data_IF_439315429337
#
_entry.id   IF_439315429337
#
_cell.length_a   1.000
_cell.length_b   1.000
_cell.length_c   1.000
_cell.angle_alpha   90.00
_cell.angle_beta   90.00
_cell.angle_gamma   90.00
#
_symmetry.space_group_name_H-M   'P 1'
#
loop_
_entity.id
_entity.type
_entity.pdbx_description
1 polymer ?
#
# COMPACT_ATOMS: atom_id res chain seq x y z
N UNK A 1 56.78 0.17 -64.14
CA UNK A 1 56.08 1.65 -64.31
C UNK A 1 54.53 1.25 -63.42
N UNK A 2 55.13 1.59 -62.01
CA UNK A 2 54.06 1.65 -61.25
C UNK A 2 53.17 2.92 -60.32
N UNK A 3 52.19 2.80 -60.87
CA UNK A 3 51.31 4.40 -60.42
C UNK A 3 50.70 3.93 -59.75
N UNK A 4 50.56 4.69 -58.30
CA UNK A 4 50.35 4.95 -56.76
C UNK A 4 48.74 5.60 -56.93
N UNK A 5 47.63 4.62 -56.41
CA UNK A 5 46.19 5.22 -56.45
C UNK A 5 46.46 5.56 -54.69
N UNK A 6 45.23 7.39 -55.36
CA UNK A 6 45.23 8.01 -53.80
C UNK A 6 43.93 7.41 -53.41
N UNK A 7 43.63 7.30 -52.39
CA UNK A 7 42.71 6.90 -50.97
C UNK A 7 42.51 8.14 -50.76
N UNK A 8 41.33 8.68 -50.81
CA UNK A 8 40.96 9.65 -50.39
C UNK A 8 39.84 8.87 -49.07
N UNK A 9 40.07 9.11 -47.97
CA UNK A 9 39.53 8.85 -46.83
C UNK A 9 38.15 10.27 -46.62
N UNK A 10 36.78 9.50 -46.88
CA UNK A 10 35.90 10.56 -46.68
C UNK A 10 35.95 10.15 -44.81
N UNK A 11 35.69 11.18 -44.01
CA UNK A 11 35.52 11.12 -42.10
C UNK A 11 34.30 11.17 -42.20
N UNK A 12 33.40 9.87 -41.86
CA UNK A 12 31.60 10.79 -41.50
C UNK A 12 32.17 11.09 -39.62
N UNK A 13 32.11 12.40 -39.11
CA UNK A 13 31.96 13.03 -38.37
C UNK A 13 30.27 12.83 -37.94
N UNK A 14 30.20 11.71 -37.24
CA UNK A 14 28.94 12.06 -35.91
C UNK A 14 28.57 12.71 -34.95
N UNK A 15 28.24 13.42 -34.95
CA UNK A 15 28.02 14.34 -33.98
C UNK A 15 26.79 13.61 -32.77
N UNK A 16 27.66 13.16 -31.71
CA UNK A 16 26.83 12.42 -30.65
C UNK A 16 26.34 13.62 -29.94
N UNK A 17 24.95 14.26 -30.63
CA UNK A 17 24.15 14.99 -29.36
C UNK A 17 23.89 14.20 -27.33
N UNK A 18 24.98 14.89 -26.96
CA UNK A 18 24.54 14.64 -25.34
C UNK A 18 23.09 15.41 -25.07
N UNK A 19 22.06 14.94 -25.20
CA UNK A 19 20.57 15.18 -24.25
C UNK A 19 21.18 15.65 -22.99
N UNK A 20 20.99 16.97 -22.83
CA UNK A 20 21.91 17.33 -21.38
C UNK A 20 20.19 16.71 -20.33
N UNK A 21 20.06 15.84 -19.78
CA UNK A 21 19.09 15.65 -18.82
C UNK A 21 19.43 16.42 -17.65
N UNK A 22 18.56 17.31 -17.84
CA UNK A 22 18.60 18.57 -16.88
C UNK A 22 18.16 17.86 -15.27
N UNK A 23 18.51 18.75 -14.45
CA UNK A 23 18.27 17.68 -13.52
C UNK A 23 16.84 17.76 -12.65
N UNK A 24 16.48 16.35 -12.52
CA UNK A 24 15.31 16.22 -12.07
C UNK A 24 15.02 17.17 -10.80
N UNK A 25 14.12 18.36 -11.03
CA UNK A 25 14.21 19.23 -9.76
C UNK A 25 13.06 18.16 -8.93
N UNK A 26 14.18 17.90 -7.97
CA UNK A 26 13.33 17.20 -6.39
C UNK A 26 12.34 18.31 -6.31
N UNK A 27 11.00 17.82 -6.76
CA UNK A 27 9.58 18.62 -5.83
C UNK A 27 10.06 17.80 -4.30
N UNK A 28 9.85 19.15 -3.44
CA UNK A 28 9.72 19.17 -2.28
C UNK A 28 8.11 18.33 -2.19
N UNK A 29 7.73 17.79 -1.22
CA UNK A 29 6.66 16.81 -0.72
C UNK A 29 5.34 18.18 -0.14
N UNK A 30 4.10 17.94 -0.73
CA UNK A 30 3.62 18.96 -0.34
C UNK A 30 3.09 19.40 0.71
N UNK A 31 2.67 20.46 1.35
CA UNK A 31 2.46 20.56 2.81
C UNK A 31 0.82 19.90 2.24
N UNK A 32 0.30 19.76 3.42
CA UNK A 32 -1.36 19.18 4.09
C UNK A 32 -1.79 19.51 5.24
N UNK A 33 -2.77 19.80 5.34
CA UNK A 33 -4.13 20.34 6.23
C UNK A 33 -5.10 19.84 6.29
N UNK A 34 -5.63 19.75 7.03
CA UNK A 34 -6.94 18.97 7.35
C UNK A 34 -8.29 20.05 6.55
N UNK A 35 -8.96 19.69 6.09
CA UNK A 35 -9.47 20.72 5.02
C UNK A 35 -11.29 20.25 5.52
N UNK A 36 -11.70 19.04 5.65
CA UNK A 36 -12.90 18.58 5.60
C UNK A 36 -13.27 17.24 6.55
N UNK A 37 -14.26 16.81 6.65
CA UNK A 37 -14.85 15.75 7.14
C UNK A 37 -15.86 14.99 6.29
N UNK A 38 -15.80 13.78 6.50
CA UNK A 38 -17.07 13.00 6.16
C UNK A 38 -17.37 11.89 7.93
N UNK A 39 -18.96 12.08 7.59
CA UNK A 39 -19.88 11.62 8.14
C UNK A 39 -19.91 10.05 8.07
N UNK A 40 -19.65 9.29 9.34
CA UNK A 40 -20.28 7.77 9.33
C UNK A 40 -21.35 7.58 9.57
N UNK A 41 -22.60 7.18 8.51
CA UNK A 41 -23.81 7.20 9.02
C UNK A 41 -24.01 5.98 9.93
N UNK A 42 -24.74 5.65 11.34
CA UNK A 42 -24.81 4.61 12.07
C UNK A 42 -25.62 3.21 11.36
N UNK A 43 -25.10 1.90 11.48
CA UNK A 43 -26.54 1.11 11.54
C UNK A 43 -27.52 1.22 12.72
N UNK A 44 -28.74 0.38 12.07
CA UNK A 44 -29.45 0.34 12.51
C UNK A 44 -29.24 -0.47 14.44
N UNK A 45 -28.24 -1.33 14.14
CA UNK A 45 -27.77 -2.63 14.94
C UNK A 45 -27.11 -1.70 15.67
N UNK A 46 -26.21 -0.39 15.45
CA UNK A 46 -25.44 0.01 16.61
C UNK A 46 -26.26 1.15 17.39
N UNK A 47 -26.07 0.69 18.00
CA UNK A 47 -27.72 1.40 18.97
C UNK A 47 -27.40 2.57 19.92
N UNK A 48 -25.58 3.17 19.79
CA UNK A 48 -24.64 3.99 20.23
C UNK A 48 -24.98 5.21 19.27
N UNK A 49 -25.14 4.81 18.17
CA UNK A 49 -24.98 5.77 16.94
C UNK A 49 -23.21 5.98 16.37
N UNK A 50 -22.64 5.73 17.26
CA UNK A 50 -20.97 6.21 17.59
C UNK A 50 -20.50 5.63 16.61
N UNK A 51 -18.79 5.85 16.02
CA UNK A 51 -18.19 4.80 15.42
C UNK A 51 -16.75 4.86 16.28
N UNK A 52 -16.86 4.04 16.81
CA UNK A 52 -15.59 4.24 17.97
C UNK A 52 -14.83 2.49 17.56
N UNK A 53 -15.33 1.41 16.70
CA UNK A 53 -14.30 0.53 16.20
C UNK A 53 -14.29 0.57 14.75
N UNK A 54 -13.09 0.45 14.14
CA UNK A 54 -12.57 -0.13 12.67
C UNK A 54 -11.24 -0.77 13.01
N UNK A 55 -10.65 -1.38 11.49
CA UNK A 55 -9.13 -1.32 11.05
C UNK A 55 -9.06 -0.78 10.00
N UNK A 56 -8.80 -1.13 8.81
CA UNK A 56 -7.69 -0.93 7.90
C UNK A 56 -8.43 -0.40 6.86
N UNK A 57 -7.87 0.40 6.27
CA UNK A 57 -8.75 1.01 4.70
C UNK A 57 -8.01 1.17 3.65
N UNK A 58 -8.45 0.84 2.50
CA UNK A 58 -7.73 0.88 1.02
C UNK A 58 -8.26 1.56 0.32
N UNK A 59 -7.63 2.22 -0.75
CA UNK A 59 -8.43 3.03 -2.07
C UNK A 59 -8.33 2.57 -3.35
N UNK A 60 -9.12 2.77 -4.21
CA UNK A 60 -9.17 1.88 -5.41
C UNK A 60 -9.55 3.71 -6.70
N UNK A 61 -7.96 3.64 -7.13
CA UNK A 61 -7.70 5.00 -7.66
C UNK A 61 -9.04 5.28 -9.51
N UNK A 62 -9.04 3.56 -9.54
CA UNK A 62 -10.08 3.86 -10.85
C UNK A 62 -11.28 4.15 -10.37
N UNK A 63 -11.85 3.82 -9.26
CA UNK A 63 -13.71 4.50 -9.47
C UNK A 63 -13.08 6.08 -8.41
N UNK A 64 -12.21 6.11 -7.32
CA UNK A 64 -11.99 6.98 -6.44
C UNK A 64 -12.62 6.78 -5.68
N UNK A 65 -12.84 5.38 -4.97
CA UNK A 65 -13.55 5.43 -3.99
C UNK A 65 -12.43 4.86 -2.65
N UNK A 66 -13.05 5.34 -2.07
CA UNK A 66 -12.37 5.05 0.03
C UNK A 66 -13.54 3.52 0.66
N UNK A 67 -12.55 2.47 0.72
CA UNK A 67 -13.19 1.60 1.88
C UNK A 67 -12.73 1.20 2.77
N UNK A 68 -13.32 1.58 4.32
CA UNK A 68 -12.75 1.34 5.48
C UNK A 68 -14.04 0.24 6.22
N UNK A 69 -13.20 -0.88 6.85
CA UNK A 69 -13.18 -1.26 7.92
C UNK A 69 -14.35 -0.84 8.42
N UNK A 70 -15.52 -1.04 9.40
CA UNK A 70 -15.99 -0.51 9.77
C UNK A 70 -17.06 -1.63 10.90
N UNK A 71 -15.61 -2.03 12.14
CA UNK A 71 -16.36 -2.90 13.15
C UNK A 71 -17.71 -1.90 14.37
N UNK A 72 -17.85 -0.80 14.39
CA UNK A 72 -19.14 -0.51 14.59
C UNK A 72 -19.95 -0.63 14.44
N UNK A 73 -19.99 -0.58 13.04
CA UNK A 73 -21.38 -0.89 12.06
C UNK A 73 -21.25 -2.49 11.61
N UNK A 74 -20.25 -3.12 11.75
CA UNK A 74 -20.58 -4.40 10.92
C UNK A 74 -20.23 -4.72 9.63
N UNK A 75 -19.58 -4.39 9.18
CA UNK A 75 -19.59 -3.98 7.76
C UNK A 75 -18.57 -3.06 7.05
N UNK A 76 -18.25 -3.02 5.58
CA UNK A 76 -17.39 -1.85 4.76
C UNK A 76 -17.61 -1.01 4.37
N UNK A 77 -17.81 0.42 4.68
CA UNK A 77 -17.99 1.57 4.36
C UNK A 77 -17.31 1.85 3.09
N UNK A 78 -18.28 2.44 2.11
CA UNK A 78 -17.42 3.30 0.86
C UNK A 78 -17.68 4.73 0.96
N UNK A 79 -16.66 5.37 0.41
CA UNK A 79 -17.09 6.81 0.51
C UNK A 79 -16.41 7.38 -0.97
N UNK A 80 -16.85 8.33 -1.44
CA UNK A 80 -16.37 8.48 -2.45
C UNK A 80 -15.66 10.00 -2.23
N UNK A 81 -14.32 9.78 -3.15
CA UNK A 81 -13.47 10.67 -2.86
C UNK A 81 -13.38 12.37 -3.81
N UNK A 82 -14.34 11.45 -4.92
CA UNK A 82 -15.28 12.83 -5.97
C UNK A 82 -15.77 13.84 -5.22
N UNK A 83 -16.76 13.37 -4.06
CA UNK A 83 -17.90 14.17 -3.57
C UNK A 83 -17.95 14.13 -2.23
N UNK A 84 -16.82 13.77 -1.71
CA UNK A 84 -16.16 13.92 -0.32
C UNK A 84 -17.09 13.37 0.88
N UNK A 85 -17.72 12.12 0.26
CA UNK A 85 -19.21 11.74 0.80
C UNK A 85 -19.58 9.93 1.15
N UNK A 86 -20.13 9.66 2.16
CA UNK A 86 -20.63 8.09 2.73
C UNK A 86 -21.09 8.03 1.12
N UNK A 87 -21.42 6.65 0.18
CA UNK A 87 -22.11 6.30 -0.32
C UNK A 87 -23.05 5.22 -0.01
N UNK A 88 -22.41 4.12 0.47
CA UNK A 88 -23.25 2.97 1.01
C UNK A 88 -22.31 2.12 2.06
N UNK A 89 -22.87 1.32 3.00
CA UNK A 89 -22.22 0.15 3.57
C UNK A 89 -22.25 -1.17 2.98
N UNK A 90 -21.57 -2.10 2.87
CA UNK A 90 -21.74 -3.67 1.83
C UNK A 90 -21.36 -4.32 3.47
N UNK A 91 -22.19 -5.79 3.36
CA UNK A 91 -21.89 -6.65 4.29
C UNK A 91 -22.03 -6.26 5.60
N UNK A 92 -23.03 -5.36 5.82
CA UNK A 92 -23.15 -5.55 7.50
C UNK A 92 -24.18 -6.70 7.46
N UNK A 93 -23.84 -6.74 9.08
CA UNK A 93 -23.84 -8.30 10.06
C UNK A 93 -23.34 -9.47 9.26
N UNK A 94 -22.53 -9.17 8.41
CA UNK A 94 -22.03 -10.15 8.18
C UNK A 94 -20.39 -10.76 8.49
N UNK A 95 -19.67 -9.69 9.66
CA UNK A 95 -18.81 -9.44 10.11
C UNK A 95 -19.20 -10.06 11.72
N UNK A 96 -18.24 -9.90 12.76
CA UNK A 96 -17.68 -10.76 13.78
C UNK A 96 -18.54 -8.96 14.92
N UNK A 97 -18.10 -8.07 14.20
CA UNK A 97 -18.31 -6.74 14.66
C UNK A 97 -17.14 -6.04 15.38
N UNK A 98 -17.51 -5.31 16.49
CA UNK A 98 -16.57 -5.15 17.55
C UNK A 98 -17.16 -6.17 18.62
N UNK A 99 -16.27 -6.63 19.14
CA UNK A 99 -16.04 -7.96 20.51
C UNK A 99 -15.25 -7.43 21.41
N UNK A 100 -15.26 -7.70 22.70
CA UNK A 100 -14.34 -7.63 24.15
C UNK A 100 -13.19 -8.55 23.75
N UNK A 101 -13.24 -9.22 22.81
CA UNK A 101 -11.68 -9.38 22.72
C UNK A 101 -11.25 -8.75 20.90
N UNK A 102 -10.38 -8.44 21.14
CA UNK A 102 -9.86 -7.52 19.70
C UNK A 102 -9.56 -8.66 18.74
N UNK A 103 -9.09 -10.29 18.86
CA UNK A 103 -8.94 -11.43 18.78
C UNK A 103 -9.98 -11.93 17.78
N UNK A 104 -11.00 -11.67 17.69
CA UNK A 104 -12.33 -12.30 17.53
C UNK A 104 -13.16 -10.86 16.82
N UNK A 105 -12.73 -9.55 16.40
CA UNK A 105 -13.25 -9.02 16.19
C UNK A 105 -13.40 -9.21 14.60
N UNK A 106 -13.87 -8.13 13.61
CA UNK A 106 -14.06 -8.23 12.25
C UNK A 106 -15.41 -6.77 11.70
N UNK A 107 -14.98 -6.68 10.55
CA UNK A 107 -14.23 -6.54 9.66
C UNK A 107 -12.87 -5.88 10.19
N UNK A 108 -11.17 -6.30 9.48
CA UNK A 108 -10.20 -6.16 9.48
C UNK A 108 -9.51 -5.44 8.34
N UNK A 109 -8.42 -5.85 7.96
CA UNK A 109 -7.55 -5.41 6.93
C UNK A 109 -8.19 -6.17 5.60
N UNK A 110 -8.43 -5.46 5.16
CA UNK A 110 -8.58 -5.39 3.46
C UNK A 110 -8.08 -5.02 2.15
N UNK A 111 -8.56 -5.83 0.98
CA UNK A 111 -8.28 -5.40 -0.17
C UNK A 111 -8.78 -5.08 -1.34
N UNK A 112 -8.88 -4.40 -2.33
CA UNK A 112 -9.46 -3.91 -3.40
C UNK A 112 -9.05 -4.15 -5.08
N UNK A 113 -9.16 -5.36 -5.87
CA UNK A 113 -8.73 -5.82 -7.26
C UNK A 113 -9.23 -5.21 -8.09
N UNK A 114 -9.16 -5.39 -9.30
CA UNK A 114 -9.85 -5.22 -10.99
C UNK A 114 -9.45 -6.83 -11.08
N UNK A 115 -10.39 -7.43 -11.10
CA UNK A 115 -11.02 -8.79 -11.95
C UNK A 115 -11.93 -8.46 -13.38
N UNK A 116 -12.15 -9.80 -13.75
CA UNK A 116 -12.65 -9.52 -15.22
C UNK A 116 -13.67 -9.39 -14.96
N UNK A 117 -14.67 -8.71 -15.47
CA UNK A 117 -15.94 -8.23 -14.74
C UNK A 117 -16.64 -7.00 -14.06
N UNK A 118 -15.31 -6.67 -13.12
CA UNK A 118 -15.44 -6.35 -11.80
C UNK A 118 -14.65 -5.20 -11.25
N UNK A 119 -14.73 -5.99 -10.06
CA UNK A 119 -13.71 -5.78 -8.79
C UNK A 119 -13.83 -6.80 -7.35
N UNK A 120 -13.01 -7.41 -6.99
CA UNK A 120 -12.53 -8.34 -5.92
C UNK A 120 -13.17 -7.71 -5.00
N UNK A 121 -13.63 -7.18 -3.54
CA UNK A 121 -12.95 -6.63 -2.52
C UNK A 121 -13.33 -7.99 -1.67
N UNK A 122 -11.90 -7.62 -0.80
CA UNK A 122 -11.60 -9.02 0.18
C UNK A 122 -11.50 -8.24 1.75
N UNK A 123 -12.20 -8.85 2.84
CA UNK A 123 -11.95 -8.23 4.34
C UNK A 123 -11.74 -9.48 5.29
N UNK A 124 -10.59 -9.26 5.90
CA UNK A 124 -10.51 -9.80 6.99
C UNK A 124 -11.63 -10.10 7.88
N UNK A 125 -11.92 -11.07 8.92
CA UNK A 125 -12.90 -11.02 9.99
C UNK A 125 -12.55 -11.94 11.05
N UNK A 126 -13.06 -12.12 12.63
CA UNK A 126 -12.61 -12.47 13.50
C UNK A 126 -12.98 -14.18 13.35
N UNK A 127 -13.11 -14.59 12.84
CA UNK A 127 -13.48 -16.18 13.07
C UNK A 127 -12.78 -16.76 11.96
N UNK A 128 -11.57 -16.27 12.31
CA UNK A 128 -10.85 -17.34 11.27
C UNK A 128 -11.29 -17.14 9.72
N UNK A 129 -12.13 -16.27 9.16
CA UNK A 129 -12.34 -16.42 7.82
C UNK A 129 -11.97 -14.69 7.05
N UNK A 130 -12.27 -14.78 5.57
CA UNK A 130 -12.33 -13.61 4.47
C UNK A 130 -13.80 -13.38 4.49
N UNK A 131 -14.53 -12.31 4.20
CA UNK A 131 -15.48 -12.02 3.71
C UNK A 131 -15.22 -11.24 1.83
N UNK A 132 -15.38 -11.89 0.96
CA UNK A 132 -14.79 -11.45 -0.66
C UNK A 132 -16.56 -11.14 -0.88
N UNK A 133 -16.35 -10.39 -1.57
CA UNK A 133 -17.66 -9.37 -2.28
C UNK A 133 -16.89 -9.21 -3.78
N UNK A 134 -17.73 -10.13 -4.85
CA UNK A 134 -17.92 -9.38 -6.21
C UNK A 134 -18.84 -7.97 -6.40
N UNK A 135 -18.08 -6.76 -6.75
CA UNK A 135 -18.22 -6.01 -6.70
C UNK A 135 -18.29 -5.45 -8.59
N UNK A 136 -19.31 -4.79 -8.93
CA UNK A 136 -19.42 -4.28 -10.49
C UNK A 136 -18.46 -3.03 -10.65
N UNK A 137 -18.09 -2.87 -12.21
CA UNK A 137 -17.02 -1.85 -12.10
C UNK A 137 -17.22 -0.42 -11.72
N UNK A 138 -17.76 -0.17 -11.33
CA UNK A 138 -19.08 0.96 -10.03
C UNK A 138 -17.94 1.34 -8.96
N UNK A 139 -17.63 -0.38 -8.29
CA UNK A 139 -16.49 -0.58 -7.28
C UNK A 139 -17.68 -0.39 -6.11
N UNK A 140 -19.01 -0.85 -6.49
CA UNK A 140 -20.44 -0.02 -5.39
C UNK A 140 -21.36 -1.39 -5.20
N UNK A 141 -21.57 -1.82 -6.56
CA UNK A 141 -22.82 -2.35 -6.72
C UNK A 141 -21.98 -4.21 -6.14
N UNK A 142 -22.71 -4.73 -5.27
CA UNK A 142 -22.77 -6.11 -4.96
C UNK A 142 -23.30 -7.07 -6.26
N UNK A 143 -22.24 -7.96 -6.77
CA UNK A 143 -22.45 -8.72 -7.69
C UNK A 143 -23.13 -10.26 -7.22
N UNK A 144 -24.25 -10.93 -6.70
CA UNK A 144 -24.37 -12.06 -6.34
C UNK A 144 -24.11 -12.31 -4.63
N UNK A 145 -23.75 -13.54 -4.13
CA UNK A 145 -23.82 -13.31 -2.77
C UNK A 145 -22.79 -13.35 -2.14
N UNK A 146 -22.19 -13.01 -1.55
CA UNK A 146 -20.44 -12.63 -0.56
C UNK A 146 -20.28 -14.30 -0.79
N UNK A 147 -18.72 -14.45 -1.05
CA UNK A 147 -18.23 -15.81 -0.36
C UNK A 147 -17.29 -15.70 0.79
N UNK A 148 -17.89 -16.48 2.05
CA UNK A 148 -16.97 -16.73 3.31
C UNK A 148 -15.89 -17.82 3.22
N UNK A 149 -14.66 -17.67 3.29
CA UNK A 149 -13.47 -18.07 3.06
C UNK A 149 -12.66 -18.25 4.51
N UNK A 150 -12.52 -19.81 4.59
CA UNK A 150 -11.90 -20.51 6.08
C UNK A 150 -10.59 -19.92 5.53
N UNK A 151 -9.47 -19.69 6.58
CA UNK A 151 -8.72 -19.23 6.59
C UNK A 151 -7.84 -20.67 7.91
N UNK A 152 -8.53 -20.83 8.30
CA UNK A 152 -8.34 -22.05 9.58
C UNK A 152 -7.61 -23.24 9.06
N UNK A 153 -6.54 -23.31 9.65
CA UNK A 153 -5.98 -24.59 9.92
C UNK A 153 -6.08 -26.18 9.86
N UNK A 154 -6.88 -27.18 9.05
CA UNK A 154 -7.27 -28.18 8.77
C UNK A 154 -6.60 -29.06 9.96
N UNK A 155 -7.19 -29.75 11.12
CA UNK A 155 -6.42 -30.85 12.01
C UNK A 155 -5.98 -30.26 13.39
N UNK A 156 -5.68 -28.30 13.07
CA UNK A 156 -5.71 -27.80 14.55
C UNK A 156 -6.39 -27.46 15.27
N UNK A 157 -6.47 -27.45 16.77
CA UNK A 157 -7.26 -26.84 17.53
C UNK A 157 -7.16 -25.46 17.89
N UNK A 158 -6.88 -24.83 16.63
CA UNK A 158 -6.11 -23.24 16.90
C UNK A 158 -7.59 -22.41 17.09
N UNK A 159 -8.09 -21.64 17.96
CA UNK A 159 -9.08 -20.86 18.09
C UNK A 159 -9.53 -20.33 17.14
N UNK A 160 -10.55 -19.90 17.02
CA UNK A 160 -11.32 -19.15 15.71
C UNK A 160 -10.03 -17.42 16.21
N UNK A 161 -9.36 -17.23 15.44
CA UNK A 161 -8.81 -15.82 15.39
C UNK A 161 -8.90 -14.77 14.68
N UNK A 162 -8.12 -13.67 15.02
CA UNK A 162 -9.01 -12.53 13.68
C UNK A 162 -7.83 -12.74 12.67
N UNK A 163 -8.28 -12.47 11.24
CA UNK A 163 -7.60 -12.85 9.55
C UNK A 163 -7.15 -10.79 10.06
N UNK A 164 -6.47 -10.48 9.68
CA UNK A 164 -5.56 -9.67 9.86
C UNK A 164 -5.30 -8.68 8.31
N UNK A 165 -4.12 -8.84 7.55
CA UNK A 165 -3.49 -8.47 6.44
C UNK A 165 -4.32 -9.20 5.82
N UNK A 166 -4.60 -8.75 4.34
CA UNK A 166 -4.73 -9.25 3.60
C UNK A 166 -4.55 -9.05 2.08
N UNK A 167 -4.03 -9.56 1.49
CA UNK A 167 -3.56 -9.15 -0.01
C UNK A 167 -3.95 -10.16 -0.79
N UNK A 168 -3.76 -9.21 -2.51
CA UNK A 168 -4.34 -10.48 -3.61
C UNK A 168 -3.03 -10.46 -4.71
N UNK A 169 -2.91 -11.29 -5.22
CA UNK A 169 -1.50 -10.89 -6.68
C UNK A 169 -2.18 -11.42 -7.44
N UNK A 170 -2.47 -10.58 -8.51
CA UNK A 170 -3.30 -11.03 -9.36
C UNK A 170 -3.01 -11.79 -10.56
N UNK A 171 -1.92 -11.88 -11.00
CA UNK A 171 -1.00 -13.02 -11.70
C UNK A 171 -0.70 -14.15 -11.47
N UNK A 172 -1.09 -14.48 -9.88
CA UNK A 172 -1.08 -15.64 -9.34
C UNK A 172 -2.57 -16.26 -8.70
N UNK A 173 -3.64 -15.43 -9.49
CA UNK A 173 -4.59 -15.20 -8.73
C UNK A 173 -5.13 -16.26 -7.44
N UNK A 174 -4.07 -15.72 -5.98
CA UNK A 174 -4.33 -15.81 -4.83
C UNK A 174 -4.27 -14.78 -4.10
N UNK A 175 -4.77 -15.16 -2.62
CA UNK A 175 -5.57 -14.50 -1.70
C UNK A 175 -4.15 -15.34 -0.55
N UNK A 176 -3.41 -13.50 -0.02
CA UNK A 176 -2.72 -14.46 0.87
C UNK A 176 -3.25 -13.61 2.58
N UNK A 177 -3.78 -14.62 3.41
CA UNK A 177 -4.56 -13.98 4.43
C UNK A 177 -3.64 -14.30 5.74
N UNK A 178 -3.09 -12.93 6.89
CA UNK A 178 -2.69 -12.92 8.06
C UNK A 178 -3.49 -13.22 9.07
N UNK A 179 -3.48 -14.82 10.31
CA UNK A 179 -3.90 -14.98 11.05
C UNK A 179 -3.24 -14.82 12.24
N UNK A 180 -3.31 -13.21 12.35
CA UNK A 180 -2.51 -12.20 13.67
C UNK A 180 -2.63 -13.05 14.43
N UNK A 181 -3.47 -13.17 15.18
CA UNK A 181 -3.74 -13.28 17.13
C UNK A 181 -3.86 -14.41 17.43
N UNK A 182 -2.75 -15.82 15.92
CA UNK A 182 -2.55 -17.00 16.13
C UNK A 182 -1.55 -17.54 16.90
N UNK A 183 -0.90 -17.94 17.64
CA UNK A 183 0.02 -18.67 18.89
C UNK A 183 0.55 -20.19 18.05
N UNK A 184 1.56 -20.35 17.45
CA UNK A 184 1.95 -19.48 16.52
C UNK A 184 1.62 -18.84 15.72
N UNK A 185 1.80 -17.27 15.36
CA UNK A 185 1.02 -16.98 13.53
C UNK A 185 0.91 -17.49 12.42
N UNK A 186 0.60 -17.39 11.72
CA UNK A 186 0.53 -18.47 10.72
C UNK A 186 -0.18 -17.57 9.60
N UNK A 187 -0.08 -18.06 8.50
CA UNK A 187 -0.43 -17.01 6.45
C UNK A 187 -1.14 -18.20 6.11
N UNK A 188 -2.04 -18.19 5.37
CA UNK A 188 -3.31 -18.76 4.44
C UNK A 188 -2.83 -18.56 3.12
N UNK A 189 -2.35 -18.86 1.90
CA UNK A 189 -2.43 -18.82 0.82
C UNK A 189 -3.42 -19.79 0.53
N UNK A 190 -4.83 -18.93 -0.50
CA UNK A 190 -5.97 -19.40 -1.33
C UNK A 190 -5.62 -19.22 -2.83
N UNK A 191 -6.39 -20.11 -3.25
CA UNK A 191 -6.74 -19.64 -4.79
C UNK A 191 -8.05 -19.19 -4.61
N UNK A 192 -8.01 -17.56 -5.16
CA UNK A 192 -8.91 -17.10 -5.31
C UNK A 192 -10.19 -17.67 -6.28
N UNK A 193 -10.24 -18.53 -7.20
CA UNK A 193 -11.09 -19.58 -7.98
C UNK A 193 -11.87 -20.02 -7.37
N UNK A 194 -11.48 -20.67 -6.82
CA UNK A 194 -11.77 -22.02 -6.02
C UNK A 194 -12.60 -21.64 -4.35
N UNK A 195 -12.00 -20.51 -3.57
CA UNK A 195 -11.72 -20.49 -2.48
C UNK A 195 -11.01 -21.17 -1.47
N UNK A 196 -10.03 -22.63 -2.21
CA UNK A 196 -9.42 -23.50 -1.88
C UNK A 196 -8.34 -22.89 -0.84
N UNK A 197 -7.52 -23.29 0.40
CA UNK A 197 -6.44 -23.28 0.57
C UNK A 197 -5.76 -23.99 -0.07
N UNK A 198 -4.82 -23.42 -0.67
CA UNK A 198 -3.64 -24.00 -1.62
C UNK A 198 -2.09 -24.38 -0.33
N UNK A 199 -2.13 -23.59 0.49
CA UNK A 199 -1.44 -23.77 1.57
C UNK A 199 -1.12 -23.05 2.96
N UNK A 200 -1.01 -23.19 3.90
CA UNK A 200 -1.26 -22.89 5.45
C UNK A 200 0.30 -22.65 5.83
N UNK A 201 0.83 -21.52 6.03
CA UNK A 201 2.13 -21.34 6.51
C UNK A 201 2.38 -20.78 7.66
N UNK A 202 2.84 -21.82 8.70
CA UNK A 202 2.91 -22.07 10.11
C UNK A 202 4.61 -21.22 9.98
N UNK A 203 4.17 -20.21 10.72
CA UNK A 203 5.69 -19.13 11.60
C UNK A 203 6.18 -19.91 12.69
N UNK A 204 6.80 -21.36 12.94
CA UNK A 204 7.26 -22.28 13.88
C UNK A 204 8.15 -21.72 14.23
N UNK A 205 9.09 -21.60 13.62
CA UNK A 205 10.47 -21.85 13.14
C UNK A 205 11.14 -23.18 13.16
N UNK A 206 10.13 -23.78 12.42
CA UNK A 206 10.43 -25.57 12.63
C UNK A 206 10.04 -25.70 10.68
N UNK A 207 9.38 -25.28 10.53
CA UNK A 207 8.72 -25.74 9.23
C UNK A 207 9.69 -25.44 8.02
N UNK A 208 9.99 -26.01 7.38
CA UNK A 208 11.17 -25.96 5.65
C UNK A 208 9.93 -25.40 4.80
N UNK A 209 10.60 -24.63 4.52
CA UNK A 209 10.35 -23.92 2.71
C UNK A 209 10.38 -24.33 1.60
N UNK A 210 11.94 -24.61 1.64
CA UNK A 210 12.67 -24.90 0.36
C UNK A 210 13.74 -25.37 1.02
N UNK A 211 15.01 -26.17 0.63
CA UNK A 211 15.69 -26.92 0.99
C UNK A 211 15.86 -26.77 2.54
N UNK A 212 17.05 -25.33 2.96
CA UNK A 212 17.07 -25.40 3.72
C UNK A 212 16.58 -24.31 5.26
N UNK A 213 15.90 -23.57 4.08
CA UNK A 213 15.36 -22.15 4.66
C UNK A 213 14.20 -22.48 5.34
N UNK A 214 14.21 -22.06 6.91
CA UNK A 214 13.00 -22.13 7.67
C UNK A 214 12.25 -21.26 8.08
N UNK A 215 10.91 -20.94 8.17
CA UNK A 215 10.39 -19.66 8.46
C UNK A 215 10.90 -19.35 9.89
N UNK A 216 10.45 -18.28 9.82
CA UNK A 216 10.80 -17.65 12.02
C UNK A 216 9.91 -18.03 12.46
N UNK A 217 10.02 -18.18 13.93
CA UNK A 217 9.77 -18.20 14.81
C UNK A 217 9.08 -16.95 14.88
N UNK A 218 7.53 -17.03 15.02
CA UNK A 218 6.82 -15.82 16.01
C UNK A 218 5.61 -16.39 16.48
N UNK A 219 5.58 -15.35 17.75
CA UNK A 219 4.24 -15.59 18.78
C UNK A 219 2.72 -14.55 18.10
N UNK A 220 1.57 -15.18 19.05
CA UNK A 220 0.31 -14.42 18.82
C UNK A 220 1.12 -13.02 18.33
N UNK A 221 0.48 -12.26 17.71
CA UNK A 221 0.11 -10.63 17.16
C UNK A 221 1.47 -10.95 16.43
N UNK A 222 2.25 -12.16 15.73
CA UNK A 222 3.42 -12.29 14.98
C UNK A 222 3.07 -12.34 13.01
N UNK A 223 2.09 -11.59 12.84
CA UNK A 223 1.95 -11.53 11.44
C UNK A 223 1.02 -10.41 11.55
N UNK A 224 1.36 -9.87 10.95
CA UNK A 224 0.83 -8.03 10.18
C UNK A 224 -0.19 -7.91 9.21
N UNK A 225 0.40 -6.77 8.67
CA UNK A 225 -0.10 -6.34 6.68
C UNK A 225 0.20 -7.43 6.03
N UNK A 226 -0.30 -7.40 5.09
CA UNK A 226 0.32 -8.57 3.87
C UNK A 226 0.46 -7.13 2.62
N UNK A 227 1.27 -7.46 1.95
CA UNK A 227 1.04 -6.26 0.76
C UNK A 227 1.90 -7.19 -0.51
N UNK A 228 1.17 -7.43 -1.99
CA UNK A 228 1.71 -7.54 -3.21
C UNK A 228 2.44 -6.78 -4.08
N UNK A 229 3.71 -7.20 -3.89
CA UNK A 229 4.75 -6.21 -4.37
C UNK A 229 4.71 -6.55 -5.96
N UNK A 230 4.13 -5.73 -6.42
CA UNK A 230 3.67 -5.59 -8.20
C UNK A 230 5.06 -5.52 -9.10
N UNK A 231 6.31 -5.31 -8.86
CA UNK A 231 7.37 -5.45 -9.28
C UNK A 231 7.93 -6.41 -9.31
N UNK A 232 8.05 -7.08 -8.21
CA UNK A 232 9.06 -8.34 -7.53
C UNK A 232 7.66 -9.83 -8.33
N UNK A 233 6.82 -9.43 -8.03
CA UNK A 233 5.43 -10.21 -8.56
C UNK A 233 5.55 -11.20 -6.76
N UNK A 234 5.72 -10.55 -5.92
CA UNK A 234 5.85 -11.60 -4.65
C UNK A 234 5.20 -11.13 -3.20
N UNK A 235 4.82 -11.78 -2.31
CA UNK A 235 3.97 -10.87 -1.00
C UNK A 235 5.26 -10.90 -0.61
N UNK A 236 4.78 -9.55 0.21
CA UNK A 236 5.53 -8.97 1.74
C UNK A 236 4.81 -8.98 2.66
N UNK A 237 5.32 -9.52 4.00
CA UNK A 237 4.50 -9.63 5.30
C UNK A 237 4.96 -9.16 6.45
N UNK A 238 4.19 -7.82 6.95
CA UNK A 238 5.18 -7.94 8.51
C UNK A 238 4.95 -8.70 9.59
N UNK A 239 6.25 -8.75 10.07
CA UNK A 239 6.62 -9.60 11.61
C UNK A 239 7.30 -9.01 12.55
N UNK A 240 5.74 -8.65 13.29
CA UNK A 240 6.38 -7.76 14.51
C UNK A 240 7.77 -8.36 15.53
N UNK A 241 7.72 -9.54 15.42
CA UNK A 241 9.07 -10.23 16.58
C UNK A 241 9.01 -11.33 15.47
N UNK A 242 10.70 -11.80 14.97
CA UNK A 242 11.92 -12.21 14.66
C UNK A 242 12.18 -13.32 15.20
N UNK A 243 12.16 -14.55 15.88
CA UNK A 243 12.96 -15.51 16.45
C UNK A 243 13.37 -15.43 17.62
N UNK A 244 11.94 -14.77 18.63
CA UNK A 244 12.05 -13.96 19.63
C UNK A 244 13.01 -12.64 19.91
N UNK A 245 13.39 -11.94 19.16
CA UNK A 245 14.13 -10.69 18.94
C UNK A 245 13.24 -9.95 19.59
N UNK A 246 13.83 -8.59 20.08
CA UNK A 246 13.70 -7.49 20.47
C UNK A 246 12.70 -6.80 19.20
N UNK A 247 13.20 -6.71 17.90
CA UNK A 247 12.46 -6.33 16.87
C UNK A 247 12.14 -7.72 15.68
N UNK A 248 11.22 -6.98 14.79
CA UNK A 248 10.90 -8.20 13.77
C UNK A 248 11.91 -7.79 12.69
N UNK A 249 10.89 -8.04 11.20
CA UNK A 249 11.32 -7.98 9.89
C UNK A 249 10.26 -8.27 8.92
N UNK A 250 10.16 -8.17 7.67
CA UNK A 250 9.52 -8.52 6.69
C UNK A 250 9.84 -9.76 5.79
N UNK A 251 9.28 -10.36 5.96
CA UNK A 251 10.03 -11.86 5.37
C UNK A 251 8.79 -11.59 3.48
N UNK A 252 9.46 -12.58 2.54
CA UNK A 252 9.23 -12.27 0.91
C UNK A 252 8.78 -13.86 1.11
N UNK A 253 7.36 -14.20 0.38
CA UNK A 253 6.74 -15.40 -0.42
C UNK A 253 6.47 -14.86 -1.73
N UNK A 254 6.55 -16.48 -2.36
CA UNK A 254 6.25 -16.66 -3.92
C UNK A 254 4.56 -16.59 -3.72
N UNK A 255 4.22 -16.22 -4.49
CA UNK A 255 2.51 -15.30 -5.13
C UNK A 255 2.06 -16.74 -4.93
N UNK A 256 2.45 -17.55 -5.96
CA UNK A 256 1.99 -18.84 -6.50
C UNK A 256 1.71 -20.13 -5.11
N UNK A 257 3.10 -20.55 -5.14
CA UNK A 257 3.52 -21.32 -3.95
C UNK A 257 3.16 -21.07 -2.71
N UNK A 258 3.36 -20.13 -2.40
CA UNK A 258 4.01 -19.58 -0.65
C UNK A 258 5.15 -20.09 -0.07
N UNK A 259 6.28 -20.46 -1.38
CA UNK A 259 7.65 -20.78 -0.55
C UNK A 259 8.23 -19.48 -0.14
N UNK A 260 8.66 -19.27 1.09
CA UNK A 260 9.29 -18.12 1.78
C UNK A 260 10.94 -18.21 0.61
N UNK A 261 10.83 -17.28 0.39
CA UNK A 261 12.03 -16.28 -0.22
C UNK A 261 13.37 -15.66 0.35
N UNK A 262 12.80 -15.03 0.94
CA UNK A 262 13.84 -13.86 1.75
C UNK A 262 13.36 -13.71 3.18
N UNK A 263 14.08 -13.61 3.86
CA UNK A 263 13.64 -12.90 5.36
C UNK A 263 14.75 -11.65 5.41
N UNK A 264 14.18 -10.41 5.56
CA UNK A 264 14.98 -9.39 5.76
C UNK A 264 14.34 -9.00 7.49
N UNK A 265 15.05 -9.83 8.29
CA UNK A 265 15.67 -9.19 9.38
C UNK A 265 15.88 -8.04 10.13
N UNK A 266 15.25 -6.97 10.85
CA UNK A 266 15.84 -5.87 10.88
C UNK A 266 17.17 -5.53 11.86
N UNK A 267 17.15 -6.27 12.43
CA UNK A 267 18.56 -6.44 13.79
C UNK A 267 19.60 -6.90 12.76
N UNK A 268 19.76 -8.20 12.23
CA UNK A 268 20.01 -8.58 10.91
C UNK A 268 20.89 -7.79 9.74
N UNK A 269 20.11 -6.71 9.34
CA UNK A 269 20.12 -5.34 8.58
C UNK A 269 20.83 -4.03 9.54
N UNK A 270 20.62 -4.24 10.62
CA UNK A 270 21.89 -3.24 11.58
C UNK A 270 20.84 -2.27 12.00
N UNK A 271 19.17 -2.47 12.02
CA UNK A 271 18.37 -1.38 13.00
C UNK A 271 18.94 -1.30 14.17
N UNK A 272 19.55 -0.35 14.65
CA UNK A 272 19.94 0.38 16.01
C UNK A 272 18.68 0.75 17.33
N UNK A 273 17.56 0.81 16.45
CA UNK A 273 16.49 1.13 17.60
C UNK A 273 15.48 -0.26 17.85
N UNK A 274 13.66 0.14 17.81
CA UNK A 274 12.62 -1.09 17.76
C UNK A 274 12.28 -0.77 16.42
N UNK A 275 12.00 -1.53 16.10
CA UNK A 275 10.40 -1.93 14.87
C UNK A 275 9.96 -3.25 15.02
N UNK A 276 8.52 -3.21 15.81
CA UNK A 276 7.79 -4.07 15.94
C UNK A 276 7.11 -4.31 14.36
N UNK A 277 7.48 -4.45 12.77
CA UNK A 277 6.25 -4.14 11.65
C UNK A 277 4.61 -4.60 11.52
N UNK A 278 4.02 -3.55 11.41
CA UNK A 278 2.89 -3.98 11.43
C UNK A 278 1.90 -3.53 10.22
N UNK A 279 2.49 -1.87 9.32
CA UNK A 279 2.05 -1.37 7.83
C UNK A 279 3.05 -2.07 7.34
N UNK A 280 2.77 -2.07 6.31
CA UNK A 280 3.65 -2.04 4.88
C UNK A 280 2.98 -1.59 3.82
N UNK A 281 3.59 -0.11 2.88
CA UNK A 281 3.16 -0.17 1.62
C UNK A 281 4.47 0.07 0.61
N UNK A 282 4.65 -0.42 -0.63
CA UNK A 282 5.02 -0.69 -1.75
C UNK A 282 4.81 0.98 -2.54
N UNK A 283 6.41 1.87 -2.39
CA UNK A 283 6.35 3.31 -3.07
C UNK A 283 7.07 2.91 -4.32
N UNK A 284 7.56 3.44 -5.05
CA UNK A 284 8.30 3.38 -6.16
C UNK A 284 9.06 2.34 -6.63
N UNK A 285 9.12 1.76 -7.47
CA UNK A 285 9.99 0.20 -7.27
C UNK A 285 9.72 -0.47 -6.98
N UNK A 286 10.73 -1.43 -5.87
CA UNK A 286 10.58 -2.64 -5.31
C UNK A 286 10.90 -1.59 -3.40
N UNK A 287 10.72 -0.88 -3.63
CA UNK A 287 10.97 -0.07 -1.87
C UNK A 287 9.76 0.20 -0.99
N UNK A 288 10.00 -0.15 -0.02
CA UNK A 288 8.73 0.01 0.99
C UNK A 288 9.35 0.82 2.06
N UNK A 289 7.68 1.24 2.42
CA UNK A 289 7.75 2.06 4.05
C UNK A 289 7.01 0.69 4.55
N UNK A 290 8.26 0.40 6.04
CA UNK A 290 7.35 0.01 6.79
C UNK A 290 6.91 0.49 8.22
N UNK A 291 5.60 0.56 9.01
CA UNK A 291 5.47 0.95 9.92
C UNK A 291 6.01 0.23 10.99
N UNK A 292 6.21 0.37 12.16
CA UNK A 292 6.73 -0.01 13.12
C UNK A 292 5.49 0.42 14.55
N UNK A 293 5.45 -0.34 14.35
CA UNK A 293 4.18 -0.53 15.84
C UNK A 293 5.03 -0.55 17.19
N UNK A 294 3.95 -0.57 18.47
CA UNK A 294 4.91 -0.35 19.93
C UNK A 294 4.92 -2.09 20.10
N UNK A 295 6.20 -2.86 20.03
CA UNK A 295 6.51 -4.29 20.14
C UNK A 295 6.69 -4.41 21.49
N UNK A 296 6.01 -2.89 22.67
CA UNK A 296 5.76 -3.73 23.93
C UNK A 296 6.42 -2.26 24.89
N UNK A 297 5.79 -1.81 25.97
CA UNK A 297 5.95 -0.52 26.44
C UNK A 297 7.64 -0.67 27.72
N UNK A 298 7.95 -1.74 27.24
CA UNK A 298 9.37 -1.92 28.11
C UNK A 298 10.70 -1.67 27.60
N UNK A 299 10.49 -1.01 26.17
CA UNK A 299 12.15 -0.39 25.49
C UNK A 299 12.47 1.20 25.94
N UNK A 300 13.37 1.11 26.25
CA UNK A 300 14.17 2.09 26.03
C UNK A 300 14.93 2.54 24.99
N UNK A 301 14.31 1.75 23.88
CA UNK A 301 15.33 2.28 22.72
C UNK A 301 14.24 2.83 21.68
N UNK A 302 14.77 4.09 21.17
CA UNK A 302 14.21 4.85 20.25
C UNK A 302 13.35 3.95 18.92
N UNK A 303 12.18 4.32 18.84
CA UNK A 303 10.82 3.87 18.00
C UNK A 303 11.40 4.60 17.03
N UNK A 304 11.42 3.84 15.36
CA UNK A 304 10.86 4.40 14.38
C UNK A 304 10.56 3.81 12.90
N UNK A 305 10.22 4.47 12.19
CA UNK A 305 9.81 3.78 10.67
C UNK A 305 11.09 3.47 10.13
N UNK A 306 10.69 2.36 9.20
CA UNK A 306 11.59 1.62 8.35
C UNK A 306 11.61 2.06 6.70
N UNK A 307 12.38 2.27 5.85
CA UNK A 307 12.14 1.97 4.73
C UNK A 307 13.04 1.26 4.63
N UNK A 308 12.45 -0.04 3.72
CA UNK A 308 12.97 -1.05 3.31
C UNK A 308 13.53 -1.02 1.53
N UNK A 309 14.60 -1.13 1.27
CA UNK A 309 15.13 -1.82 -0.11
C UNK A 309 15.30 -3.38 0.15
N UNK A 310 14.24 -4.22 -0.75
CA UNK A 310 14.30 -5.71 -1.14
C UNK A 310 15.37 -6.23 -1.65
N UNK A 311 16.18 -5.17 -2.91
CA UNK A 311 17.07 -5.84 -3.68
C UNK A 311 18.38 -6.45 -3.14
N UNK A 312 18.59 -7.70 -3.66
CA UNK A 312 19.91 -8.29 -2.97
C UNK A 312 19.48 -8.95 -1.81
N UNK A 313 20.44 -8.91 -0.42
CA UNK A 313 19.92 -9.23 0.69
C UNK A 313 18.89 -8.02 1.35
N UNK A 314 18.49 -7.01 1.02
CA UNK A 314 17.75 -5.84 1.42
C UNK A 314 18.99 -5.21 2.26
N UNK A 315 18.24 -4.07 2.39
CA UNK A 315 19.16 -2.74 3.00
C UNK A 315 18.00 -1.78 3.48
N UNK A 316 17.99 -1.17 4.76
CA UNK A 316 17.21 -0.12 5.81
C UNK A 316 17.59 0.96 5.95
N UNK A 317 16.51 2.07 5.57
CA UNK A 317 17.24 3.43 6.56
C UNK A 317 15.65 3.72 7.46
N UNK A 318 16.02 4.48 8.06
CA UNK A 318 15.14 4.80 9.45
C UNK A 318 14.58 6.28 9.40
N UNK A 319 13.07 6.18 9.80
CA UNK A 319 12.95 7.68 10.07
C UNK A 319 12.57 7.78 11.38
N UNK A 320 13.14 8.58 12.11
CA UNK A 320 13.03 8.36 13.68
C UNK A 320 11.96 9.80 13.98
N UNK A 321 11.29 10.18 13.61
CA UNK A 321 10.38 11.31 13.39
C UNK A 321 9.26 10.96 13.97
N UNK A 322 8.94 9.72 13.30
CA UNK A 322 7.10 8.55 13.13
C UNK A 322 7.73 7.31 13.92
N UNK A 323 6.97 7.32 14.46
CA UNK A 323 7.43 5.74 15.11
C UNK A 323 5.71 5.52 15.68
N UNK A 324 5.52 4.58 16.13
CA UNK A 324 4.09 3.69 16.56
C UNK A 324 2.85 3.55 15.47
N UNK A 325 3.37 3.60 14.10
CA UNK A 325 2.27 3.38 13.51
C UNK A 325 1.81 1.92 12.47
N UNK A 326 0.83 1.92 12.20
CA UNK A 326 0.22 0.63 11.95
C UNK A 326 -0.18 0.27 10.64
N UNK A 327 -0.69 1.69 9.71
CA UNK A 327 -0.92 1.83 8.43
C UNK A 327 -0.10 2.78 7.58
N UNK A 328 0.45 2.19 6.44
CA UNK A 328 1.15 3.16 5.21
C UNK A 328 0.00 3.61 4.31
N UNK A 329 -0.01 4.13 3.43
CA UNK A 329 -0.40 4.71 2.19
C UNK A 329 0.42 5.17 1.49
N UNK A 330 0.53 5.22 -0.24
CA UNK A 330 1.18 5.42 -0.35
C UNK A 330 0.49 6.42 -1.96
N UNK A 331 0.68 7.50 -2.00
CA UNK A 331 0.87 8.43 -3.13
C UNK A 331 1.52 8.30 -4.56
N UNK A 332 1.54 7.16 -5.36
CA UNK A 332 2.57 7.47 -6.94
C UNK A 332 2.51 8.32 -8.17
N UNK A 333 1.62 9.43 -7.53
CA UNK A 333 1.64 10.70 -8.76
C UNK A 333 2.59 11.99 -7.91
N UNK A 334 2.54 11.54 -6.60
CA UNK A 334 3.05 12.76 -5.98
C UNK A 334 4.45 12.31 -5.18
N UNK A 335 4.58 10.80 -5.17
CA UNK A 335 5.71 10.05 -4.44
C UNK A 335 5.96 10.38 -2.76
N UNK A 336 4.84 10.21 -2.07
CA UNK A 336 4.55 10.15 -1.06
C UNK A 336 4.21 9.39 -0.42
N UNK A 337 4.47 8.97 1.19
CA UNK A 337 4.13 7.61 2.19
C UNK A 337 3.22 8.73 2.99
N UNK A 338 2.33 8.55 3.56
CA UNK A 338 1.20 8.23 5.02
C UNK A 338 1.54 7.20 5.55
N UNK A 339 1.84 7.39 6.85
CA UNK A 339 1.91 6.74 8.19
C UNK A 339 0.62 6.96 9.25
N UNK A 340 -0.27 6.36 9.42
CA UNK A 340 -1.26 6.73 10.48
C UNK A 340 -0.57 6.31 12.02
N UNK A 341 -0.03 6.90 12.80
CA UNK A 341 0.67 6.51 14.00
C UNK A 341 -0.19 6.93 15.89
N UNK A 342 -0.60 5.73 15.91
CA UNK A 342 -1.34 5.25 17.12
C UNK A 342 -0.51 5.96 18.55
N UNK A 343 0.59 5.68 18.26
CA UNK A 343 1.33 5.59 19.49
C UNK A 343 2.52 6.58 19.46
N UNK A 344 2.88 7.19 19.12
CA UNK A 344 3.66 8.45 18.36
C UNK A 344 3.99 8.95 20.18
N UNK A 345 5.36 9.03 20.27
CA UNK A 345 6.05 10.07 21.47
C UNK A 345 5.27 11.47 21.30
N UNK A 346 4.42 12.39 21.87
CA UNK A 346 4.03 13.12 22.24
C UNK A 346 2.70 13.55 21.38
N UNK A 347 1.69 12.08 20.94
CA UNK A 347 0.98 12.52 20.28
C UNK A 347 0.76 11.88 18.80
N UNK A 348 -0.48 11.41 19.15
CA UNK A 348 -0.92 10.52 17.64
C UNK A 348 -0.83 11.81 16.00
N UNK A 349 -0.42 11.28 15.03
CA UNK A 349 0.14 12.11 14.18
C UNK A 349 -0.29 11.34 12.63
N UNK A 350 -0.28 11.97 11.62
CA UNK A 350 -0.72 11.85 10.22
C UNK A 350 1.02 12.01 9.82
N UNK A 351 1.86 11.11 9.86
CA UNK A 351 3.63 11.01 9.22
C UNK A 351 3.70 11.55 7.50
N UNK A 352 4.22 12.11 7.66
CA UNK A 352 4.46 12.46 5.57
C UNK A 352 5.93 12.02 5.52
N UNK A 353 6.39 10.74 4.48
CA UNK A 353 7.49 10.20 3.92
C UNK A 353 8.01 10.56 2.47
N UNK A 354 9.09 11.36 1.99
CA UNK A 354 9.07 11.80 0.64
C UNK A 354 9.74 10.61 0.38
N UNK A 355 9.04 10.07 -1.12
CA UNK A 355 9.27 8.99 -1.36
C UNK A 355 10.46 8.91 -2.18
N UNK A 356 10.82 9.85 -2.80
CA UNK A 356 12.33 9.35 -3.47
C UNK A 356 13.67 9.57 -2.39
N UNK A 357 13.38 10.30 -1.27
CA UNK A 357 14.46 10.09 -0.21
C UNK A 357 14.24 9.59 0.61
N UNK A 358 12.98 8.88 1.11
CA UNK A 358 12.57 7.81 2.52
C UNK A 358 12.96 9.06 3.63
N UNK A 359 13.10 10.04 3.59
CA UNK A 359 13.56 11.20 4.67
C UNK A 359 11.63 11.85 5.26
N UNK A 360 11.71 12.00 6.53
CA UNK A 360 10.61 12.76 7.11
C UNK A 360 10.38 14.01 5.84
N UNK A 361 9.24 14.23 6.04
CA UNK A 361 8.58 15.69 5.44
C UNK A 361 7.54 16.75 6.19
N UNK A 362 6.82 15.86 6.79
CA UNK A 362 5.86 16.47 7.70
C UNK A 362 5.19 15.75 8.47
N UNK A 363 4.79 16.45 9.96
CA UNK A 363 3.56 15.74 10.61
C UNK A 363 2.12 16.33 11.09
N UNK A 364 1.38 15.59 11.14
CA UNK A 364 0.10 16.89 11.46
C UNK A 364 -0.71 16.09 12.31
N UNK A 365 -1.16 16.65 13.64
CA UNK A 365 -1.80 15.85 14.59
C UNK A 365 -3.16 15.21 14.27
N UNK A 366 -3.40 13.48 14.79
CA UNK A 366 -4.75 13.12 14.53
C UNK A 366 -5.19 12.83 16.02
N UNK A 367 -6.23 12.27 15.65
CA UNK A 367 -6.98 12.00 17.20
C UNK A 367 -6.36 10.41 17.63
N UNK A 368 -6.72 10.32 19.18
CA UNK A 368 -6.41 9.15 19.43
C UNK A 368 -6.84 8.08 19.25
N UNK A 369 -6.14 7.13 19.02
CA UNK A 369 -6.37 5.23 18.01
C UNK A 369 -6.44 5.21 17.02
N UNK A 370 -6.32 6.86 15.97
CA UNK A 370 -6.12 6.47 14.31
C UNK A 370 -4.87 6.28 14.58
N UNK A 371 -5.50 5.08 13.37
CA UNK A 371 -4.16 3.66 12.78
C UNK A 371 -4.18 3.55 11.48
N UNK A 372 -5.74 3.82 10.85
CA UNK A 372 -5.56 3.68 9.31
C UNK A 372 -5.70 5.03 8.60
N UNK A 373 -5.18 4.88 7.37
CA UNK A 373 -4.74 5.67 6.51
C UNK A 373 -4.76 5.72 5.03
N UNK A 374 -6.18 6.14 3.57
CA UNK A 374 -5.45 5.91 2.36
C UNK A 374 -5.59 7.00 1.86
N UNK A 375 -4.64 6.93 0.60
CA UNK A 375 -5.08 8.62 -0.53
C UNK A 375 -5.68 8.42 -1.73
N UNK A 376 -5.98 9.40 -2.25
CA UNK A 376 -6.39 9.30 -3.70
C UNK A 376 -5.54 10.11 -4.40
N UNK A 377 -4.41 9.05 -5.31
CA UNK A 377 -3.56 9.84 -6.02
C UNK A 377 -3.76 10.57 -6.99
N UNK A 378 -5.15 10.55 -7.43
CA UNK A 378 -6.30 11.80 -8.14
C UNK A 378 -6.09 13.22 -7.77
N UNK A 379 -6.33 13.20 -6.48
CA UNK A 379 -6.68 14.47 -5.68
C UNK A 379 -5.64 14.90 -5.01
N UNK A 380 -4.62 13.69 -4.49
CA UNK A 380 -3.72 13.73 -3.48
C UNK A 380 -4.64 14.00 -2.38
N UNK A 381 -5.76 13.92 -1.91
CA UNK A 381 -6.99 13.73 -0.85
C UNK A 381 -6.30 12.76 0.55
N UNK A 382 -5.69 12.81 1.59
CA UNK A 382 -5.63 11.80 2.37
C UNK A 382 -6.67 11.77 3.21
N UNK A 383 -7.33 10.02 3.53
CA UNK A 383 -8.87 10.01 4.09
C UNK A 383 -7.55 9.18 5.79
N UNK A 384 -8.18 9.73 6.93
CA UNK A 384 -8.26 9.14 8.12
C UNK A 384 -9.61 8.71 8.84
N UNK A 385 -9.77 7.76 9.54
CA UNK A 385 -10.33 7.58 10.18
C UNK A 385 -10.59 8.14 11.23
N UNK A 386 -11.30 8.75 12.31
CA UNK A 386 -11.49 9.63 13.45
C UNK A 386 -12.79 8.70 14.20
N UNK A 387 -12.34 7.95 15.20
CA UNK A 387 -13.22 7.05 15.92
C UNK A 387 -13.92 8.89 16.96
N UNK A 388 -14.93 8.01 17.39
CA UNK A 388 -15.72 9.16 17.79
C UNK A 388 -15.44 9.22 19.63
N UNK A 389 -15.71 10.86 19.95
CA UNK A 389 -15.57 11.06 21.38
C UNK A 389 -14.01 12.44 21.11
N UNK A 390 -14.17 12.60 19.85
CA UNK A 390 -12.98 14.26 20.07
C UNK A 390 -13.89 15.28 19.43
N UNK A 391 -13.22 16.77 19.45
CA UNK A 391 -13.67 17.64 19.13
C UNK A 391 -14.65 17.82 17.78
N UNK A 392 -13.79 17.29 17.15
CA UNK A 392 -13.79 17.67 15.41
C UNK A 392 -15.06 16.62 14.99
N UNK A 393 -14.54 15.05 15.52
CA UNK A 393 -16.01 13.78 14.91
C UNK A 393 -15.98 13.57 16.61
N UNK A 394 -17.56 14.45 17.08
CA UNK A 394 -18.02 13.71 18.24
C UNK A 394 -18.37 12.38 18.21
N UNK A 395 -19.38 12.17 16.76
CA UNK A 395 -19.77 10.71 17.09
C UNK A 395 -18.85 9.32 15.81
N UNK A 396 -17.71 10.27 15.72
CA UNK A 396 -16.53 9.66 14.33
C UNK A 396 -17.07 10.11 13.04
N UNK A 397 -15.92 10.54 12.75
CA UNK A 397 -16.15 10.50 10.44
C UNK A 397 -14.73 9.85 10.44
N UNK A 398 -14.32 10.67 8.56
CA UNK A 398 -13.33 10.62 8.36
C UNK A 398 -12.93 11.77 8.10
N UNK A 399 -11.43 12.24 8.65
CA UNK A 399 -10.88 13.23 7.93
C UNK A 399 -9.97 13.81 6.50
N UNK A 400 -10.55 14.46 6.22
CA UNK A 400 -9.91 15.11 4.96
C UNK A 400 -8.57 15.79 4.98
N UNK A 401 -7.94 15.67 4.71
CA UNK A 401 -6.36 16.13 4.52
C UNK A 401 -5.92 16.69 3.29
N UNK A 402 -5.69 17.73 2.57
CA UNK A 402 -5.60 18.23 0.78
C UNK A 402 -3.82 18.74 1.08
N UNK A 403 -3.29 18.60 -0.32
CA UNK A 403 -1.95 19.20 -0.40
C UNK A 403 -2.56 20.55 -0.48
N UNK A 404 -1.55 21.36 0.24
CA UNK A 404 -1.63 22.93 0.05
C UNK A 404 -0.83 23.08 -1.43
N UNK A 405 -1.58 24.24 -2.10
CA UNK A 405 -0.83 24.67 -3.19
C UNK A 405 0.37 24.25 -4.14
N UNK A 406 -0.45 22.30 -4.58
CA UNK A 406 0.26 22.02 -6.08
C UNK A 406 -1.00 22.00 -6.79
N UNK A 407 -1.06 22.76 -7.93
CA UNK A 407 -2.07 23.01 -9.25
C UNK A 407 -1.76 21.34 -9.21
N UNK A 408 -2.84 20.73 -9.31
CA UNK A 408 -2.52 19.40 -10.59
C UNK A 408 -3.22 19.66 -11.32
N UNK A 409 -2.00 18.58 -12.39
CA UNK A 409 -1.86 18.84 -13.73
C UNK A 409 -2.74 18.34 -14.31
N UNK A 410 -4.18 19.38 -14.46
CA UNK A 410 -5.17 19.17 -15.02
C UNK A 410 -5.14 17.86 -16.42
N UNK A 411 -6.28 16.96 -16.10
CA UNK A 411 -5.72 15.76 -17.03
C UNK A 411 -6.00 15.86 -18.91
N UNK A 412 -5.84 17.09 -19.45
CA UNK A 412 -5.71 17.56 -20.37
C UNK A 412 -4.27 17.90 -21.15
N UNK A 413 -3.20 18.36 -20.11
CA UNK A 413 -2.73 19.19 -20.70
C UNK A 413 -1.11 17.91 -21.44
N UNK A 414 -0.87 16.97 -20.99
CA UNK A 414 0.13 16.09 -21.43
C UNK A 414 0.12 15.75 -23.34
N UNK A 415 -1.35 15.39 -22.96
CA UNK A 415 -0.86 15.45 -25.13
C UNK A 415 -1.33 16.29 -26.04
N UNK A 416 -1.34 17.57 -25.07
CA UNK A 416 -1.41 19.25 -25.90
C UNK A 416 0.36 19.59 -25.88
N UNK A 417 1.31 19.39 -25.25
CA UNK A 417 2.57 19.25 -25.12
C UNK A 417 3.16 18.46 -26.15
N UNK A 418 2.61 16.90 -26.02
CA UNK A 418 3.01 16.22 -27.16
C UNK A 418 2.95 16.63 -28.37
N UNK A 419 1.63 16.84 -29.20
CA UNK A 419 1.05 17.70 -29.98
C UNK A 419 1.68 18.74 -30.32
N UNK A 420 1.80 19.41 -29.34
CA UNK A 420 2.61 20.96 -29.59
C UNK A 420 4.47 20.70 -30.29
N UNK A 421 5.11 19.92 -29.58
CA UNK A 421 6.28 19.45 -30.11
C UNK A 421 6.88 18.90 -31.47
N UNK A 422 5.12 17.80 -31.39
CA UNK A 422 5.57 17.33 -33.08
C UNK A 422 4.69 17.81 -34.16
N UNK A 423 4.21 18.67 -34.07
CA UNK A 423 3.90 20.08 -35.27
C UNK A 423 5.13 21.08 -35.16
N UNK A 424 5.51 21.71 -34.58
CA UNK A 424 7.02 22.53 -34.41
C UNK A 424 8.11 21.45 -34.89
N UNK A 425 8.41 20.16 -35.11
CA UNK A 425 9.04 19.33 -35.51
C UNK A 425 8.66 18.84 -36.71
N UNK A 426 7.08 18.82 -37.75
CA UNK A 426 7.26 18.80 -38.77
C UNK A 426 7.55 20.41 -39.80
N UNK A 427 7.24 21.43 -38.98
CA UNK A 427 6.93 23.15 -39.05
C UNK A 427 8.65 22.77 -39.54
N UNK A 428 9.60 22.28 -38.89
CA UNK A 428 10.96 22.33 -39.35
C UNK A 428 12.00 21.49 -40.52
N UNK A 429 10.95 20.19 -40.69
CA UNK A 429 11.07 19.40 -41.87
C UNK A 429 10.47 19.43 -43.05
N UNK A 430 9.55 20.64 -43.19
CA UNK A 430 8.77 21.05 -44.42
C UNK A 430 9.75 22.12 -44.59
N UNK A 431 10.26 23.25 -44.12
CA UNK A 431 11.13 24.19 -44.26
C UNK A 431 12.62 23.89 -45.02
N UNK A 432 12.92 22.43 -45.23
CA UNK A 432 14.46 22.00 -45.60
C UNK A 432 14.60 21.74 -47.17
N UNK A 433 13.39 21.16 -47.82
CA UNK A 433 13.01 20.40 -48.39
C UNK A 433 12.89 21.77 -49.86
N UNK A 434 12.86 23.33 -49.83
CA UNK A 434 12.46 24.23 -50.86
C UNK A 434 13.84 24.65 -51.15
N UNK A 435 14.71 23.42 -51.78
CA UNK A 435 15.66 24.40 -52.70
C UNK A 435 15.41 24.55 -53.81
N UNK A 436 15.69 25.81 -54.41
CA UNK A 436 15.73 26.29 -55.85
C UNK A 436 16.09 25.66 -56.93
N UNK A 437 15.83 25.05 -57.84
CA UNK A 437 16.52 24.06 -59.03
C UNK A 437 17.36 25.53 -60.33
N UNK A 438 18.44 25.53 -60.27
CA UNK A 438 19.37 26.58 -60.88
C UNK A 438 19.28 25.86 -62.07
N UNK A 439 18.30 26.23 -62.86
CA UNK A 439 18.71 26.44 -64.79
C UNK A 439 20.18 26.58 -64.80
N UNK A 440 20.70 25.81 -65.27
CA UNK A 440 22.34 25.79 -66.51
C UNK A 440 21.34 26.47 -67.50
N UNK A 441 22.32 27.45 -68.12
CA UNK A 441 22.04 27.77 -69.41
C UNK A 441 23.30 27.36 -70.35
N UNK A 442 23.22 26.48 -71.52
CA UNK A 442 24.14 26.28 -72.42
C UNK A 442 24.47 27.73 -73.21
N UNK A 443 25.55 27.76 -73.11
CA UNK A 443 26.08 28.35 -74.35
C UNK A 443 27.73 27.46 -74.49
#
# INVERSE_FOLDING_TARGET
>A
MFVPGSWTSVGLSAAVALAALGPLAAHAAPFYSLTSTIAIPAETSNTTGKFTGYDLSTFDPATQLFYLTDRSNNGVDIFSAKTNSFQTRIGAGLFAGATPSNDNAGPNGLTIANVSGGKLLIAGNGPSNLIAFSLGTDGVTVNGAPRTISTAVAGTAVPPNRVDGVAFAPGANTILAANNAANPGFLTLIDNATSAVRRSIVLDGNTVSSGTTKYPNVNGDGVEATVFNTVRGTYFVAVPVLNGAGSGGVIELDATSGNLLNIYDFNALGLTGICGPTGIAQGAGASMVVACGDPGTASTLPKQTVVLDPTGKGSITTVTQIAGGDQVAYDPVRNVFFEATRYQPGGPILGIIDGATGLFSQSLPITSNDHSVAVDPVSGEVYVPYGAGNATCPNGCIAVFSPAGVPVPEPGSAPLITAALAMLGLAAFTQRTRRPATTARRA
#
